data_IF_150784190821
#
_entry.id   IF_150784190821
#
_cell.length_a   1.000
_cell.length_b   1.000
_cell.length_c   1.000
_cell.angle_alpha   90.00
_cell.angle_beta   90.00
_cell.angle_gamma   90.00
#
_symmetry.space_group_name_H-M   'P 1'
#
loop_
_entity.id
_entity.type
_entity.pdbx_description
1 polymer ?
#
# COMPACT_ATOMS: atom_id res chain seq x y z
N UNK A 1 -9.66 7.22 27.17
CA UNK A 1 -8.84 7.08 25.71
C UNK A 1 -8.43 7.90 24.93
N UNK A 2 -7.51 8.73 24.40
CA UNK A 2 -6.85 9.64 23.85
C UNK A 2 -7.00 9.21 22.37
N UNK A 3 -7.21 9.97 21.49
CA UNK A 3 -6.96 10.10 20.10
C UNK A 3 -5.64 9.16 19.69
N UNK A 4 -4.45 9.52 20.40
CA UNK A 4 -3.35 8.70 20.31
C UNK A 4 -3.64 7.70 20.91
N UNK A 5 -3.78 7.38 22.09
CA UNK A 5 -4.27 5.87 22.25
C UNK A 5 -4.61 4.91 21.53
N UNK A 6 -5.76 5.39 21.13
CA UNK A 6 -6.21 4.83 19.83
C UNK A 6 -5.64 4.30 18.99
N UNK A 7 -5.26 5.72 18.27
CA UNK A 7 -4.51 5.31 16.69
C UNK A 7 -2.55 4.03 17.15
N UNK A 8 -2.16 4.67 18.31
CA UNK A 8 -1.76 3.37 18.58
C UNK A 8 -1.57 1.65 18.87
N UNK A 9 -2.66 1.72 19.61
CA UNK A 9 -3.79 0.46 19.50
C UNK A 9 -3.95 -0.14 18.18
N UNK A 10 -4.43 0.28 17.28
CA UNK A 10 -5.23 -0.12 16.08
C UNK A 10 -3.71 -0.29 15.43
N UNK A 11 -2.27 0.38 15.68
CA UNK A 11 -1.50 0.42 14.72
C UNK A 11 -0.66 -0.79 15.19
N UNK A 12 -0.45 -0.90 16.24
CA UNK A 12 0.35 -1.94 17.39
C UNK A 12 -0.36 -3.63 16.76
N UNK A 13 -2.24 -3.68 17.14
CA UNK A 13 -2.53 -4.75 16.38
C UNK A 13 -2.33 -5.33 14.60
N UNK A 14 -2.12 -4.34 13.93
CA UNK A 14 -0.96 -5.22 12.45
C UNK A 14 0.25 -5.45 13.21
N UNK A 15 1.11 -4.87 13.99
CA UNK A 15 3.12 -5.12 14.43
C UNK A 15 2.66 -6.31 15.08
N UNK A 16 1.69 -6.65 15.94
CA UNK A 16 1.49 -7.73 17.33
C UNK A 16 2.07 -9.32 16.59
N UNK A 17 0.87 -9.36 14.97
CA UNK A 17 0.93 -10.34 14.78
C UNK A 17 -0.26 -11.18 14.98
N UNK A 18 -1.06 -10.82 15.72
CA UNK A 18 -2.31 -11.08 15.91
C UNK A 18 -3.45 -10.64 14.78
N UNK A 19 -4.17 -12.37 14.31
CA UNK A 19 -5.25 -12.44 12.92
C UNK A 19 -6.53 -12.15 13.83
N UNK A 20 -7.16 -11.45 14.69
CA UNK A 20 -8.44 -11.33 15.27
C UNK A 20 -7.98 -10.24 15.86
N UNK A 21 -8.44 -8.63 15.59
CA UNK A 21 -8.69 -7.56 16.04
C UNK A 21 -9.62 -8.08 17.44
N UNK A 22 -10.67 -8.58 17.59
CA UNK A 22 -11.33 -8.88 18.87
C UNK A 22 -10.25 -9.91 19.94
N UNK A 23 -9.75 -10.68 20.05
CA UNK A 23 -8.85 -11.30 20.43
C UNK A 23 -7.69 -10.73 20.66
N UNK A 24 -6.76 -9.88 19.89
CA UNK A 24 -5.78 -9.12 20.50
C UNK A 24 -6.16 -7.95 21.08
N UNK A 25 -7.43 -7.28 21.70
CA UNK A 25 -8.00 -6.44 21.89
C UNK A 25 -8.50 -7.19 23.23
N UNK A 26 -9.62 -7.68 23.48
CA UNK A 26 -9.85 -8.29 24.77
C UNK A 26 -8.70 -9.18 25.63
N UNK A 27 -7.79 -9.83 24.98
CA UNK A 27 -6.99 -11.28 25.55
C UNK A 27 -5.51 -10.27 25.91
N UNK A 28 -5.24 -9.50 24.87
CA UNK A 28 -3.25 -8.58 25.01
C UNK A 28 -4.26 -7.32 25.83
N UNK A 29 -5.18 -6.68 25.49
CA UNK A 29 -4.98 -4.84 25.87
C UNK A 29 -5.64 -5.00 27.33
N UNK A 30 -7.25 -5.23 27.65
CA UNK A 30 -7.70 -5.53 28.48
C UNK A 30 -7.17 -6.87 29.62
N UNK A 31 -6.62 -7.50 29.56
CA UNK A 31 -5.99 -8.81 29.86
C UNK A 31 -4.56 -8.05 29.98
N UNK A 32 -3.65 -8.95 29.77
CA UNK A 32 -2.12 -9.16 29.53
C UNK A 32 -1.23 -7.21 29.78
N UNK A 33 -2.06 -6.15 29.02
CA UNK A 33 -1.64 -4.99 28.79
C UNK A 33 -2.41 -3.76 29.75
N UNK A 34 -3.04 -4.68 30.16
CA UNK A 34 -4.39 -3.31 31.05
C UNK A 34 -2.96 -2.43 31.90
N UNK A 35 -2.09 -2.60 32.35
CA UNK A 35 -1.49 -1.85 32.79
C UNK A 35 -0.28 -0.48 32.26
N UNK A 36 -0.71 -0.90 30.84
CA UNK A 36 0.20 -0.21 29.88
C UNK A 36 -1.20 0.94 29.33
N UNK A 37 -2.26 0.30 29.58
CA UNK A 37 -3.33 1.33 28.90
C UNK A 37 -4.57 1.07 30.00
N UNK A 38 -4.50 1.99 30.94
CA UNK A 38 -5.17 1.83 32.21
C UNK A 38 -6.87 2.30 31.80
N UNK A 39 -6.49 3.34 30.75
CA UNK A 39 -8.02 4.01 30.25
C UNK A 39 -8.77 3.17 29.24
N UNK A 40 -8.24 1.95 28.85
CA UNK A 40 -8.55 0.94 27.86
C UNK A 40 -10.11 0.86 28.28
N UNK A 41 -11.01 1.11 27.17
CA UNK A 41 -12.60 0.94 27.45
C UNK A 41 -13.07 -0.38 26.94
N UNK A 42 -14.44 -0.98 27.05
CA UNK A 42 -15.00 -2.04 26.81
C UNK A 42 -14.55 -1.91 25.06
N UNK A 43 -14.80 -3.64 24.65
CA UNK A 43 -13.99 -3.60 23.43
C UNK A 43 -15.66 -3.13 22.36
N UNK A 44 -16.51 -3.32 22.52
CA UNK A 44 -17.79 -2.63 21.98
C UNK A 44 -17.35 -0.95 21.40
N UNK A 45 -17.39 -0.10 22.77
CA UNK A 45 -16.90 1.10 22.50
C UNK A 45 -15.33 1.33 21.93
N UNK A 46 -14.75 0.46 22.02
CA UNK A 46 -13.40 0.90 21.16
C UNK A 46 -13.45 1.09 19.93
N UNK A 47 -14.73 -0.07 19.09
CA UNK A 47 -14.80 -0.15 17.66
C UNK A 47 -15.59 1.07 17.42
N UNK A 48 -16.49 1.68 18.35
CA UNK A 48 -17.20 2.76 18.13
C UNK A 48 -16.23 4.19 17.63
N UNK A 49 -15.32 4.22 18.89
CA UNK A 49 -14.17 5.18 19.25
C UNK A 49 -13.31 5.14 17.94
N UNK A 50 -12.39 3.94 17.90
CA UNK A 50 -11.39 4.08 16.53
C UNK A 50 -11.64 4.20 14.93
N UNK A 51 -12.92 4.43 14.79
CA UNK A 51 -13.39 5.27 13.37
C UNK A 51 -13.29 7.06 13.38
N UNK A 52 -13.00 7.16 14.56
CA UNK A 52 -13.03 8.83 14.63
C UNK A 52 -11.73 9.14 14.64
N UNK A 53 -10.36 8.21 14.39
CA UNK A 53 -8.98 8.58 14.51
C UNK A 53 -8.39 8.45 13.09
N UNK A 54 -9.48 8.01 11.73
CA UNK A 54 -9.08 7.99 10.25
C UNK A 54 -8.66 8.76 9.80
N UNK A 55 -8.95 10.33 10.17
CA UNK A 55 -8.37 11.33 9.68
C UNK A 55 -7.20 11.43 10.29
N UNK A 56 -7.09 11.69 11.41
CA UNK A 56 -5.60 11.63 12.02
C UNK A 56 -4.75 9.94 11.54
N UNK A 57 -4.77 9.21 11.42
CA UNK A 57 -4.51 8.20 10.53
C UNK A 57 -4.16 8.80 8.74
N UNK A 58 -4.67 9.16 8.29
CA UNK A 58 -4.26 9.55 7.03
C UNK A 58 -3.32 10.66 6.89
N UNK A 59 -3.51 11.75 7.97
CA UNK A 59 -2.61 12.66 7.99
C UNK A 59 -1.54 12.30 8.55
N UNK A 60 -1.27 11.68 9.24
CA UNK A 60 -0.08 10.49 9.91
C UNK A 60 0.59 10.38 8.82
N UNK A 61 0.13 9.24 8.24
CA UNK A 61 0.73 8.03 6.98
C UNK A 61 1.53 9.56 5.87
N UNK A 62 0.62 10.86 5.55
CA UNK A 62 1.23 11.52 4.58
C UNK A 62 1.97 12.55 4.90
N UNK A 63 2.22 12.69 6.18
CA UNK A 63 2.88 13.91 6.48
C UNK A 63 4.48 13.15 7.65
N UNK A 64 4.02 12.08 8.14
CA UNK A 64 5.67 11.92 8.86
C UNK A 64 5.49 9.94 8.03
N UNK A 65 4.80 9.54 7.53
CA UNK A 65 4.49 8.22 7.79
C UNK A 65 6.08 7.48 6.11
N UNK A 66 5.49 8.95 4.71
CA UNK A 66 6.17 8.71 3.48
C UNK A 66 7.93 8.78 4.10
N UNK A 67 8.39 7.76 3.25
CA UNK A 67 9.76 7.56 3.21
C UNK A 67 10.62 8.81 2.19
N UNK A 68 11.97 8.61 2.11
CA UNK A 68 13.07 9.69 1.39
C UNK A 68 12.96 9.85 0.29
N UNK A 69 12.68 11.16 -0.42
CA UNK A 69 12.96 11.09 -1.67
C UNK A 69 14.27 10.38 -2.23
N UNK A 70 14.58 9.57 -2.45
CA UNK A 70 15.70 8.74 -3.10
C UNK A 70 16.16 8.74 -5.05
N UNK A 71 15.07 9.11 -5.64
CA UNK A 71 15.24 9.83 -6.99
C UNK A 71 14.74 8.59 -7.96
N UNK A 72 14.11 7.12 -7.06
CA UNK A 72 13.78 6.37 -7.54
C UNK A 72 12.51 5.36 -6.97
N UNK A 73 11.24 5.31 -8.03
CA UNK A 73 10.07 4.83 -7.35
C UNK A 73 9.67 3.49 -7.94
N UNK A 74 8.64 2.76 -7.40
CA UNK A 74 8.51 1.65 -7.65
C UNK A 74 6.80 1.70 -7.52
N UNK A 75 6.44 1.91 -8.72
CA UNK A 75 4.54 1.81 -8.71
C UNK A 75 4.10 0.63 -8.73
N UNK A 76 2.93 0.22 -8.08
CA UNK A 76 2.17 -1.40 -8.62
C UNK A 76 0.67 -1.19 -7.53
N UNK A 77 0.07 -1.83 -8.20
CA UNK A 77 -1.95 -1.81 -7.37
C UNK A 77 -2.07 -3.24 -7.01
N UNK A 78 -2.93 -3.09 -6.15
CA UNK A 78 -3.15 -4.37 -5.53
C UNK A 78 -5.11 -4.61 -5.15
N UNK A 79 -5.24 -5.48 -5.57
CA UNK A 79 -7.22 -5.82 -5.41
C UNK A 79 -6.92 -6.22 -3.76
N UNK A 80 -7.91 -5.19 -3.13
CA UNK A 80 -8.39 -5.33 -1.76
C UNK A 80 -10.23 -5.75 -2.12
N UNK A 81 -10.08 -7.59 -1.97
CA UNK A 81 -11.73 -7.67 -1.99
C UNK A 81 -12.21 -7.83 -1.17
N UNK A 82 -13.57 -7.06 -1.11
CA UNK A 82 -14.24 -6.79 0.06
C UNK A 82 -15.15 -7.75 0.41
N UNK A 83 -15.72 -9.13 -0.24
CA UNK A 83 -16.18 -10.36 -0.12
C UNK A 83 -16.15 -11.56 -1.52
N UNK A 84 -16.52 -12.48 -0.88
CA UNK A 84 -16.22 -13.34 -2.03
C UNK A 84 -17.57 -13.05 -3.05
N UNK A 85 -16.88 -13.48 -4.93
CA UNK A 85 -17.91 -12.84 -6.29
C UNK A 85 -19.39 -13.27 -5.65
N UNK A 86 -19.41 -14.41 -5.20
CA UNK A 86 -21.22 -15.18 -5.32
C UNK A 86 -22.02 -14.55 -4.40
N UNK A 87 -20.87 -13.29 -3.25
CA UNK A 87 -21.64 -13.00 -2.03
C UNK A 87 -22.05 -11.28 -2.71
N UNK A 88 -21.45 -10.94 -3.65
CA UNK A 88 -21.77 -9.37 -4.54
C UNK A 88 -23.22 -8.62 -4.14
N UNK A 89 -24.06 -9.37 -4.46
CA UNK A 89 -25.40 -9.30 -4.83
C UNK A 89 -26.08 -8.70 -2.99
N UNK A 90 -25.53 -9.52 -2.08
CA UNK A 90 -25.81 -10.02 -0.32
C UNK A 90 -24.81 -8.07 0.38
N UNK A 91 -24.06 -8.22 -0.53
CA UNK A 91 -22.80 -7.32 0.25
C UNK A 91 -23.26 -5.55 0.16
N UNK A 92 -23.79 -5.09 1.69
CA UNK A 92 -24.64 -3.69 1.60
C UNK A 92 -22.97 -2.74 2.41
N UNK A 93 -22.06 -3.05 2.98
CA UNK A 93 -21.16 -2.23 3.40
C UNK A 93 -20.33 -1.46 2.56
N UNK A 94 -19.62 -1.48 1.14
CA UNK A 94 -19.04 -1.40 0.50
C UNK A 94 -19.63 -1.13 -0.90
N UNK A 95 -21.35 -1.37 -0.90
CA UNK A 95 -21.65 -1.36 -1.72
C UNK A 95 -21.33 0.11 -2.77
N UNK A 96 -21.08 1.46 -2.08
CA UNK A 96 -21.60 2.49 -2.91
C UNK A 96 -20.16 3.20 -3.29
N UNK A 97 -18.95 2.26 -2.66
CA UNK A 97 -17.38 2.85 -3.02
C UNK A 97 -16.72 1.22 -3.77
N UNK A 98 -17.05 0.02 -3.09
CA UNK A 98 -16.46 -0.74 -4.55
C UNK A 98 -17.19 -1.09 -5.62
N UNK A 99 -16.39 -1.78 -6.31
CA UNK A 99 -16.68 -2.32 -7.71
C UNK A 99 -16.30 -3.37 -8.23
N UNK A 100 -17.06 -3.86 -9.06
CA UNK A 100 -16.37 -5.04 -10.06
C UNK A 100 -15.19 -5.07 -10.87
N UNK A 101 -13.73 -5.75 -10.53
CA UNK A 101 -12.79 -5.43 -11.40
C UNK A 101 -12.09 -6.60 -11.91
N UNK A 102 -11.14 -6.63 -12.74
CA UNK A 102 -10.78 -7.68 -12.78
C UNK A 102 -8.65 -7.83 -13.32
N UNK A 103 -8.48 -8.31 -12.33
CA UNK A 103 -7.10 -8.89 -12.80
C UNK A 103 -6.56 -9.64 -13.20
N UNK A 104 -5.50 -10.42 -13.21
CA UNK A 104 -4.68 -11.36 -14.24
C UNK A 104 -4.87 -12.57 -13.09
N UNK A 105 -5.32 -12.93 -11.99
CA UNK A 105 -6.16 -13.98 -10.69
C UNK A 105 -7.64 -14.07 -11.27
N UNK A 106 -8.31 -12.83 -11.67
CA UNK A 106 -9.74 -13.53 -12.29
C UNK A 106 -10.08 -12.02 -11.48
N UNK A 107 -11.52 -12.29 -11.61
CA UNK A 107 -13.03 -11.66 -11.31
C UNK A 107 -12.62 -10.77 -9.51
N UNK A 108 -12.67 -9.88 -8.92
CA UNK A 108 -13.30 -9.83 -7.68
C UNK A 108 -14.15 -8.39 -7.54
N UNK A 109 -14.65 -8.15 -6.53
CA UNK A 109 -15.43 -7.00 -5.64
C UNK A 109 -14.72 -6.73 -4.72
N UNK A 110 -14.27 -4.91 -5.14
CA UNK A 110 -13.93 -4.12 -3.72
C UNK A 110 -13.18 -2.71 -4.51
N UNK A 111 -11.88 -3.17 -3.38
CA UNK A 111 -10.71 -1.30 -4.13
C UNK A 111 -10.00 -2.14 -4.50
N UNK A 112 -9.08 -1.52 -5.26
CA UNK A 112 -7.93 -1.30 -5.31
C UNK A 112 -6.85 -0.33 -4.39
N UNK A 113 -5.85 -0.61 -3.79
CA UNK A 113 -4.20 -0.28 -3.71
C UNK A 113 -3.43 0.20 -4.48
N UNK A 114 -3.19 1.43 -4.80
CA UNK A 114 -2.42 1.89 -5.22
C UNK A 114 -1.02 2.36 -4.62
N UNK A 115 0.26 1.97 -4.86
CA UNK A 115 1.06 2.84 -4.07
C UNK A 115 2.24 2.57 -4.69
N UNK A 116 3.24 3.73 -4.33
CA UNK A 116 4.66 3.92 -4.89
C UNK A 116 5.61 3.57 -3.78
N UNK A 117 6.77 2.90 -3.65
CA UNK A 117 7.39 2.79 -2.65
C UNK A 117 9.15 3.23 -3.63
N UNK A 118 9.67 3.64 -2.73
CA UNK A 118 11.20 4.33 -2.81
C UNK A 118 12.23 2.95 -3.00
N UNK A 119 13.69 2.70 -3.23
CA UNK A 119 14.07 1.81 -3.39
C UNK A 119 15.11 1.53 -1.96
N UNK A 120 14.43 1.55 -0.89
CA UNK A 120 14.80 1.57 0.72
C UNK A 120 12.96 1.13 1.35
N UNK A 121 12.21 0.62 0.05
CA UNK A 121 10.80 0.06 0.31
C UNK A 121 10.32 0.50 1.28
N UNK A 122 10.26 2.31 1.31
CA UNK A 122 9.42 2.79 2.10
C UNK A 122 8.58 3.29 0.99
N UNK A 123 6.98 3.60 1.63
CA UNK A 123 6.23 4.34 1.43
C UNK A 123 6.00 5.68 0.72
N UNK A 124 6.00 5.85 -0.42
CA UNK A 124 5.95 7.42 -1.16
C UNK A 124 4.95 7.93 -1.10
N UNK A 125 3.83 7.07 -1.60
CA UNK A 125 2.80 7.50 -1.93
C UNK A 125 1.19 6.08 -2.14
N UNK A 126 0.32 7.04 -1.19
CA UNK A 126 -1.16 5.88 -1.70
C UNK A 126 -2.45 6.36 -2.04
N UNK A 127 -3.12 5.67 -2.68
CA UNK A 127 -4.13 5.98 -2.80
C UNK A 127 -5.21 4.49 -3.03
N UNK A 128 -6.65 4.76 -2.97
CA UNK A 128 -7.51 3.62 -2.64
C UNK A 128 -8.07 4.06 -3.61
N UNK A 129 -8.59 3.17 -4.76
CA UNK A 129 -9.78 3.29 -5.82
C UNK A 129 -11.09 2.11 -5.75
N UNK A 130 -11.94 2.48 -6.46
CA UNK A 130 -12.93 1.18 -6.66
C UNK A 130 -12.13 0.17 -7.99
N UNK A 131 -12.35 -0.63 -7.52
CA UNK A 131 -12.07 -1.87 -8.26
C UNK A 131 -11.72 -1.84 -9.89
N UNK A 132 -12.67 -0.90 -10.44
CA UNK A 132 -13.12 -0.99 -11.72
C UNK A 132 -11.96 0.06 -12.31
N UNK A 133 -11.44 0.69 -11.54
CA UNK A 133 -10.36 1.94 -12.07
C UNK A 133 -9.39 0.78 -12.49
N UNK A 134 -8.26 1.50 -13.82
CA UNK A 134 -7.48 0.50 -14.24
C UNK A 134 -6.37 1.19 -13.53
N UNK A 135 -5.01 0.36 -13.98
CA UNK A 135 -4.03 0.68 -12.96
C UNK A 135 -2.80 2.02 -13.80
N UNK A 136 -3.56 2.27 -14.91
CA UNK A 136 -3.03 3.61 -15.96
C UNK A 136 -3.97 4.47 -15.94
N UNK A 137 -4.77 4.55 -15.16
CA UNK A 137 -5.75 5.71 -14.91
C UNK A 137 -4.85 6.77 -14.14
N UNK A 138 -4.78 8.15 -14.88
CA UNK A 138 -4.04 9.47 -14.95
C UNK A 138 -4.13 9.82 -14.07
N UNK A 139 -5.43 10.23 -13.58
CA UNK A 139 -5.38 10.98 -12.06
C UNK A 139 -4.94 10.41 -11.45
N UNK A 140 -4.98 9.02 -11.02
CA UNK A 140 -4.23 8.31 -9.92
C UNK A 140 -3.27 8.02 -10.06
N UNK A 141 -2.42 8.25 -11.33
CA UNK A 141 -0.72 7.89 -11.40
C UNK A 141 -0.36 9.32 -11.29
N UNK A 142 -0.76 10.49 -11.33
CA UNK A 142 -0.19 11.66 -11.59
C UNK A 142 -0.78 12.23 -9.80
N UNK A 143 -1.91 11.40 -8.79
CA UNK A 143 -1.68 11.71 -7.63
C UNK A 143 -0.82 11.31 -6.85
N UNK A 144 -0.38 10.04 -7.54
CA UNK A 144 0.79 9.10 -6.46
C UNK A 144 2.10 9.97 -7.07
N UNK A 145 2.27 10.80 -8.01
CA UNK A 145 3.51 11.12 -8.41
C UNK A 145 3.64 12.88 -7.69
N UNK A 146 2.73 13.46 -7.86
CA UNK A 146 2.39 14.61 -7.13
C UNK A 146 3.43 15.22 -6.01
N UNK A 147 3.69 14.71 -5.42
CA UNK A 147 4.43 14.67 -4.01
C UNK A 147 5.90 14.26 -4.51
N UNK A 148 6.34 13.46 -5.19
CA UNK A 148 7.81 12.75 -6.15
C UNK A 148 8.41 14.32 -6.70
N UNK A 149 9.80 14.69 -6.35
CA UNK A 149 10.66 15.48 -6.77
C UNK A 149 11.01 15.64 -8.17
N UNK A 150 11.18 16.56 -9.10
CA UNK A 150 11.93 16.36 -10.00
C UNK A 150 12.79 15.90 -10.32
N UNK A 151 13.25 14.90 -11.29
CA UNK A 151 14.32 14.00 -11.72
C UNK A 151 13.70 12.84 -10.79
N UNK A 152 12.81 12.68 -10.72
CA UNK A 152 12.59 10.94 -10.29
C UNK A 152 12.62 10.08 -10.76
N UNK A 153 12.43 8.96 -11.32
CA UNK A 153 12.40 7.53 -11.93
C UNK A 153 11.63 7.00 -11.77
N UNK A 154 10.33 6.85 -11.90
CA UNK A 154 9.18 6.11 -11.32
C UNK A 154 9.25 4.22 -12.39
N UNK A 155 9.66 3.66 -11.73
CA UNK A 155 9.31 2.09 -12.42
C UNK A 155 7.88 1.13 -12.19
N UNK A 156 7.32 0.69 -13.32
CA UNK A 156 6.02 0.17 -13.87
C UNK A 156 6.18 -1.06 -14.54
N UNK A 157 4.70 -1.72 -13.99
CA UNK A 157 5.12 -2.65 -15.15
C UNK A 157 3.80 -2.18 -16.33
N UNK A 158 4.06 -3.01 -17.06
CA UNK A 158 3.76 -3.18 -18.77
C UNK A 158 2.08 -2.59 -18.69
N UNK A 159 1.40 -2.74 -17.42
CA UNK A 159 0.08 -2.28 -17.31
C UNK A 159 -0.03 -0.70 -17.33
N UNK A 160 1.24 0.15 -16.48
CA UNK A 160 1.44 1.35 -17.03
C UNK A 160 1.66 2.12 -18.15
N UNK A 161 1.64 1.43 -19.50
CA UNK A 161 2.03 1.83 -20.44
C UNK A 161 1.01 3.02 -20.94
N UNK A 162 1.01 4.06 -21.01
CA UNK A 162 0.46 5.29 -21.75
C UNK A 162 0.90 6.30 -22.49
N UNK A 163 1.09 6.43 -23.39
CA UNK A 163 2.09 7.73 -24.12
C UNK A 163 1.68 9.24 -23.29
N UNK A 164 0.05 9.52 -23.01
CA UNK A 164 -0.21 10.46 -22.56
C UNK A 164 0.30 10.62 -20.94
N UNK A 165 0.27 9.70 -20.28
CA UNK A 165 0.80 9.39 -18.85
C UNK A 165 2.16 9.64 -18.57
N UNK A 166 2.81 9.04 -19.58
CA UNK A 166 4.06 9.77 -19.63
C UNK A 166 4.49 10.88 -20.40
N UNK A 167 3.76 11.67 -21.14
CA UNK A 167 3.98 13.17 -21.39
C UNK A 167 3.88 13.72 -20.01
N UNK A 168 2.99 13.76 -19.33
CA UNK A 168 2.29 14.33 -18.65
C UNK A 168 3.11 14.00 -17.00
N UNK A 169 3.90 13.09 -16.67
CA UNK A 169 4.75 13.04 -15.75
C UNK A 169 5.82 13.59 -16.44
N UNK A 170 6.54 13.68 -17.46
CA UNK A 170 7.90 14.34 -18.02
C UNK A 170 7.54 15.62 -17.77
N UNK A 171 6.15 16.43 -18.26
CA UNK A 171 6.41 17.91 -18.01
C UNK A 171 5.91 18.31 -16.29
N UNK A 172 5.64 16.87 -15.08
CA UNK A 172 6.28 17.25 -13.80
C UNK A 172 7.76 16.99 -13.61
N UNK A 173 8.24 17.11 -14.27
CA UNK A 173 10.03 16.28 -14.57
C UNK A 173 10.13 14.92 -13.49
N UNK A 174 9.31 14.06 -13.62
CA UNK A 174 8.81 12.39 -13.19
C UNK A 174 9.23 11.57 -14.45
N UNK A 175 10.12 10.86 -14.25
CA UNK A 175 10.69 10.13 -15.55
C UNK A 175 9.63 8.53 -15.39
N UNK A 176 9.08 8.00 -16.28
CA UNK A 176 7.92 6.78 -16.52
C UNK A 176 8.97 5.90 -16.89
N UNK A 177 9.41 4.59 -16.44
CA UNK A 177 10.22 3.47 -17.20
C UNK A 177 9.04 2.37 -16.52
N UNK A 178 8.46 1.75 -17.96
CA UNK A 178 7.73 0.07 -17.80
C UNK A 178 8.31 -1.01 -18.74
N UNK A 179 8.16 -1.94 -18.08
CA UNK A 179 8.31 -3.21 -18.78
C UNK A 179 7.56 -2.96 -20.14
N UNK A 180 8.47 -3.28 -21.25
CA UNK A 180 7.91 -3.43 -22.58
C UNK A 180 6.80 -4.83 -22.74
N UNK A 181 5.94 -4.37 -23.31
CA UNK A 181 4.93 -5.90 -24.08
C UNK A 181 5.76 -6.48 -25.49
N UNK A 182 5.91 -7.69 -25.19
CA UNK A 182 6.02 -8.95 -26.30
C UNK A 182 6.05 -8.14 -27.76
N UNK A 183 4.75 -7.52 -28.18
CA UNK A 183 4.85 -6.88 -29.21
C UNK A 183 5.00 -5.77 -29.49
N UNK A 184 5.58 -4.75 -28.68
CA UNK A 184 5.95 -3.42 -28.91
C UNK A 184 7.45 -3.90 -29.36
N UNK A 185 7.59 -2.25 -29.96
CA UNK A 185 9.25 -1.97 -30.49
C UNK A 185 9.93 -2.01 -29.07
N UNK A 186 11.41 -2.42 -29.34
CA UNK A 186 12.33 -2.31 -28.26
C UNK A 186 13.11 -0.84 -27.97
N UNK A 187 12.53 -0.11 -26.43
CA UNK A 187 13.40 1.04 -26.58
C UNK A 187 14.42 0.31 -25.80
N UNK A 188 15.31 1.33 -26.12
CA UNK A 188 16.99 1.27 -25.62
C UNK A 188 17.06 1.59 -24.12
N UNK A 189 16.91 0.71 -23.14
CA UNK A 189 17.29 1.10 -21.97
C UNK A 189 18.56 0.56 -22.08
N UNK A 190 19.26 1.74 -20.82
CA UNK A 190 20.44 1.48 -20.25
C UNK A 190 20.53 0.57 -18.96
N UNK A 191 21.56 -0.25 -18.76
CA UNK A 191 21.81 -1.16 -17.92
C UNK A 191 21.73 -1.16 -16.53
N UNK A 192 21.70 0.17 -16.37
CA UNK A 192 21.04 0.73 -14.73
C UNK A 192 19.09 0.82 -14.71
N UNK A 193 18.85 1.04 -16.08
CA UNK A 193 17.23 0.91 -15.68
C UNK A 193 16.54 -0.29 -16.03
N UNK A 194 17.56 -1.26 -16.62
CA UNK A 194 17.15 -2.59 -16.95
C UNK A 194 17.16 -3.36 -15.19
N UNK A 195 18.26 -2.85 -14.52
CA UNK A 195 18.47 -3.16 -13.12
C UNK A 195 17.35 -2.76 -12.69
N UNK A 196 16.87 -1.59 -12.59
CA UNK A 196 16.22 -0.80 -11.68
C UNK A 196 14.53 -1.64 -12.02
N UNK A 197 14.45 -2.26 -13.24
CA UNK A 197 13.01 -2.46 -13.74
C UNK A 197 12.85 -3.86 -13.04
N UNK A 198 13.86 -5.01 -12.77
CA UNK A 198 13.80 -6.15 -12.03
C UNK A 198 13.73 -6.16 -10.36
N UNK A 199 14.46 -4.88 -10.25
CA UNK A 199 14.47 -4.45 -8.42
C UNK A 199 12.49 -4.47 -8.47
N UNK A 200 11.62 -3.67 -9.53
CA UNK A 200 10.32 -3.70 -8.91
C UNK A 200 9.69 -4.94 -8.32
N UNK A 201 10.22 -6.07 -8.39
CA UNK A 201 9.77 -7.15 -7.66
C UNK A 201 9.57 -7.15 -5.93
N UNK A 202 10.61 -6.17 -5.65
CA UNK A 202 10.52 -5.36 -4.05
C UNK A 202 8.80 -4.80 -3.78
N UNK A 203 8.50 -4.02 -5.04
CA UNK A 203 6.88 -3.52 -4.35
C UNK A 203 6.02 -4.76 -4.40
N UNK A 204 5.89 -5.99 -5.03
CA UNK A 204 5.65 -6.98 -4.38
C UNK A 204 5.35 -7.62 -3.55
N UNK A 205 6.85 -7.79 -3.09
CA UNK A 205 6.78 -8.56 -1.72
C UNK A 205 6.53 -7.12 -0.79
N UNK A 206 6.40 -6.18 -0.86
CA UNK A 206 5.92 -4.82 0.34
C UNK A 206 4.29 -4.88 0.25
N UNK A 207 3.57 -5.49 -1.06
CA UNK A 207 2.06 -5.74 -1.28
C UNK A 207 1.95 -7.15 0.08
N UNK A 208 2.73 -8.29 -0.14
CA UNK A 208 2.61 -9.45 0.01
C UNK A 208 2.61 -9.26 1.41
N UNK A 209 3.19 -8.36 1.57
CA UNK A 209 4.03 -8.13 3.62
C UNK A 209 2.77 -7.60 3.85
N UNK A 210 2.18 -6.69 3.62
CA UNK A 210 0.80 -5.97 3.83
C UNK A 210 -0.30 -6.59 4.12
N UNK A 211 -0.30 -7.24 3.14
CA UNK A 211 -1.73 -8.51 2.76
C UNK A 211 -1.50 -9.80 3.97
N UNK A 212 -0.73 -10.46 3.48
CA UNK A 212 -0.84 -11.87 4.35
C UNK A 212 0.30 -11.48 6.15
N UNK A 213 1.27 -10.52 6.20
CA UNK A 213 1.51 -10.00 7.76
C UNK A 213 0.54 -9.30 8.37
N UNK A 214 0.44 -8.16 7.76
CA UNK A 214 -0.14 -7.15 8.71
C UNK A 214 -1.56 -7.05 8.13
N UNK A 215 -2.45 -8.03 7.80
CA UNK A 215 -3.47 -7.96 7.85
C UNK A 215 -4.80 -7.06 6.83
N UNK A 216 -3.88 -6.55 6.08
CA UNK A 216 -4.28 -5.64 4.88
C UNK A 216 -5.39 -6.17 4.54
N UNK A 217 -5.53 -7.60 4.12
CA UNK A 217 -7.16 -8.46 3.37
C UNK A 217 -7.75 -8.69 4.13
N UNK A 218 -8.62 -8.02 5.33
CA UNK A 218 -9.41 -8.26 6.15
C UNK A 218 -10.65 -7.89 5.66
N UNK A 219 -11.54 -8.58 4.92
CA UNK A 219 -12.80 -8.47 4.69
C UNK A 219 -14.15 -8.72 5.31
N UNK A 220 -14.11 -8.95 6.43
CA UNK A 220 -15.16 -8.70 7.37
C UNK A 220 -15.33 -7.62 8.06
N UNK A 221 -15.18 -6.62 7.66
CA UNK A 221 -15.94 -5.37 8.22
C UNK A 221 -17.28 -4.97 8.51
N UNK A 222 -17.63 -4.48 9.14
CA UNK A 222 -19.32 -3.64 9.90
C UNK A 222 -19.36 -2.64 8.83
N UNK A 223 -18.71 -1.53 8.90
CA UNK A 223 -18.77 -0.47 8.22
C UNK A 223 -17.78 -0.09 7.34
N UNK A 224 -17.94 1.20 6.77
CA UNK A 224 -17.04 1.56 5.74
C UNK A 224 -15.69 2.34 6.36
N UNK A 225 -16.11 2.92 7.69
CA UNK A 225 -14.99 3.97 8.30
C UNK A 225 -14.26 3.21 8.91
N UNK A 226 -14.54 1.63 9.97
CA UNK A 226 -13.68 0.67 9.97
C UNK A 226 -12.98 -0.36 9.14
N UNK A 227 -13.41 -0.34 7.88
CA UNK A 227 -12.27 -0.84 6.90
C UNK A 227 -11.80 0.27 6.64
N UNK A 228 -11.46 1.63 6.49
CA UNK A 228 -10.43 2.65 6.31
C UNK A 228 -9.52 2.57 7.54
N UNK A 229 -10.03 2.17 8.81
CA UNK A 229 -9.45 2.46 9.95
C UNK A 229 -8.35 1.28 9.79
N UNK A 230 -8.71 -0.37 9.65
CA UNK A 230 -7.78 -1.08 8.96
C UNK A 230 -7.09 -1.14 8.38
N UNK A 231 -7.20 -0.11 7.26
CA UNK A 231 -6.33 -0.04 5.99
C UNK A 231 -5.48 0.72 6.17
N UNK A 232 -5.96 2.07 6.90
CA UNK A 232 -5.11 3.28 7.81
C UNK A 232 -4.12 2.67 8.00
N UNK A 233 -4.44 1.57 8.77
CA UNK A 233 -3.70 0.97 10.65
C UNK A 233 -2.44 0.20 10.41
N UNK A 234 -3.02 -0.43 9.15
CA UNK A 234 -2.09 -1.27 8.32
C UNK A 234 -0.78 -0.94 7.87
N UNK A 235 -1.33 0.64 7.15
CA UNK A 235 -0.45 0.99 5.81
C UNK A 235 0.81 2.07 6.90
N UNK A 236 0.09 2.47 8.51
CA UNK A 236 0.96 3.57 9.22
C UNK A 236 1.75 2.21 10.34
N UNK A 237 1.44 0.95 10.27
CA UNK A 237 2.21 0.24 10.69
C UNK A 237 2.94 -0.35 9.92
N UNK A 238 3.22 -0.22 8.85
CA UNK A 238 4.38 -0.49 7.91
C UNK A 238 5.46 0.31 8.05
N UNK A 239 5.16 1.64 8.24
CA UNK A 239 6.01 2.53 8.27
C UNK A 239 6.85 2.54 9.55
N UNK A 240 6.30 1.55 10.64
CA UNK A 240 7.38 1.48 12.63
C UNK A 240 7.78 0.00 12.06
N UNK A 241 7.86 -0.81 10.96
CA UNK A 241 8.69 -1.53 10.66
C UNK A 241 10.21 -1.56 10.86
N UNK A 242 10.68 -2.11 11.91
CA UNK A 242 12.91 -1.88 11.32
C UNK A 242 13.03 -2.31 10.36
N UNK A 243 12.13 -4.10 10.14
CA UNK A 243 12.89 -4.56 8.71
C UNK A 243 12.49 -4.72 7.92
N UNK A 244 12.38 -3.73 6.95
CA UNK A 244 11.70 -3.74 5.43
C UNK A 244 12.29 -5.17 4.43
N UNK A 245 11.66 -5.62 3.92
CA UNK A 245 11.96 -6.26 2.67
C UNK A 245 13.00 -5.87 2.22
N UNK A 246 14.17 -6.81 1.69
CA UNK A 246 15.45 -6.10 0.91
C UNK A 246 15.87 -7.02 -0.28
N UNK A 247 16.09 -6.34 -1.72
CA UNK A 247 16.65 -7.26 -2.09
C UNK A 247 18.01 -7.55 -1.91
N UNK A 248 17.94 -9.16 -1.58
CA UNK A 248 18.79 -9.35 -1.33
C UNK A 248 19.93 -9.67 -2.73
N UNK A 249 20.78 -8.66 -3.34
CA UNK A 249 21.14 -9.13 -4.42
C UNK A 249 22.73 -10.10 -4.14
N UNK A 250 22.25 -11.23 -4.79
CA UNK A 250 23.16 -12.46 -4.43
C UNK A 250 24.74 -12.41 -4.79
N UNK A 251 24.99 -11.36 -5.68
CA UNK A 251 26.23 -10.98 -6.06
C UNK A 251 26.64 -9.52 -5.58
N UNK A 252 27.11 -9.22 -4.06
CA UNK A 252 28.25 -8.60 -3.94
C UNK A 252 29.45 -8.17 -4.99
N UNK A 253 29.89 -8.56 -6.05
CA UNK A 253 31.05 -8.40 -6.78
C UNK A 253 30.49 -8.10 -8.55
N UNK A 254 29.23 -7.49 -8.26
CA UNK A 254 28.69 -7.28 -9.82
C UNK A 254 29.16 -5.84 -9.95
N UNK A 255 28.92 -4.84 -9.06
CA UNK A 255 29.22 -3.30 -9.24
C UNK A 255 31.27 -3.11 -8.96
N UNK A 256 31.70 -4.38 -8.73
CA UNK A 256 33.59 -4.42 -8.80
C UNK A 256 34.13 -4.59 -10.10
N UNK A 257 33.18 -5.68 -10.96
CA UNK A 257 33.46 -6.08 -12.36
C UNK A 257 33.15 -5.05 -13.54
N UNK A 258 32.43 -3.80 -12.96
CA UNK A 258 32.13 -2.97 -13.86
C UNK A 258 32.99 -1.45 -13.67
N UNK A 259 34.16 -1.75 -12.80
CA UNK A 259 34.72 -0.66 -12.11
C UNK A 259 36.37 -1.01 -12.90
N UNK A 260 36.49 -1.89 -13.45
CA UNK A 260 37.79 -2.88 -14.53
C UNK A 260 37.55 -2.67 -15.63
#
# INVERSE_FOLDING_TARGET
>A
MSPSEIMSLVIFYHLSGFKCFKYFYCQGILGHWKSYFPEAVSYNRFIELKKHVNMALYFFIHWQGLGKQTGSGYIDSTKLAVCDNHRIHSHKVFRNIAARGKTSTGWFYGLKLHLVINDLEELMAVSFTAGNVSDNNEAVVQQLCNNLEAGTTVYGDAGYISQKLFENLLEQGVKLITKIRRNMKNKLLSVKEKFMLKRRALVETVIDLLKDIQDLWHTRHRSIDNGFNNMLACLAAYNFRESKPTFKSHKRNFWMSLAT
#
